data_IF_816288314098
#
_entry.id   IF_816288314098
#
_cell.length_a   1.000
_cell.length_b   1.000
_cell.length_c   1.000
_cell.angle_alpha   90.00
_cell.angle_beta   90.00
_cell.angle_gamma   90.00
#
_symmetry.space_group_name_H-M   'P 1'
#
loop_
_entity.id
_entity.type
_entity.pdbx_description
1 polymer ?
#
# COMPACT_ATOMS: atom_id res chain seq x y z
N UNK A 1 11.68 -16.27 -3.53
CA UNK A 1 10.58 -17.15 -2.65
C UNK A 1 9.22 -17.47 -3.89
N UNK A 2 8.50 -18.56 -3.38
CA UNK A 2 7.22 -18.27 -3.83
C UNK A 2 6.30 -19.13 -3.10
N UNK A 3 5.01 -18.19 -2.78
CA UNK A 3 3.96 -18.78 -1.85
C UNK A 3 3.08 -18.86 -2.48
N UNK A 4 2.10 -20.32 -1.94
CA UNK A 4 0.86 -20.56 -2.48
C UNK A 4 -0.17 -19.69 -2.34
N UNK A 5 -0.69 -19.18 -2.98
CA UNK A 5 -2.09 -18.55 -3.60
C UNK A 5 -3.43 -19.11 -2.94
N UNK A 6 -4.48 -18.30 -2.53
CA UNK A 6 -5.72 -19.31 -1.77
C UNK A 6 -6.23 -19.58 -3.49
N UNK A 7 -7.25 -20.68 -3.56
CA UNK A 7 -7.79 -21.24 -4.35
C UNK A 7 -8.50 -20.46 -5.52
N UNK A 8 -9.22 -19.02 -5.04
CA UNK A 8 -9.29 -18.42 -5.67
C UNK A 8 -8.65 -17.38 -6.66
N UNK A 9 -7.69 -16.91 -5.73
CA UNK A 9 -6.37 -16.25 -6.50
C UNK A 9 -5.60 -16.74 -7.23
N UNK A 10 -5.73 -18.24 -7.18
CA UNK A 10 -5.07 -19.26 -8.11
C UNK A 10 -5.97 -19.16 -9.45
N UNK A 11 -7.20 -19.39 -9.18
CA UNK A 11 -8.11 -19.72 -10.30
C UNK A 11 -8.28 -18.89 -11.21
N UNK A 12 -8.55 -17.06 -10.49
CA UNK A 12 -8.67 -16.05 -11.33
C UNK A 12 -6.89 -15.78 -11.75
N UNK A 13 -5.82 -15.86 -11.46
CA UNK A 13 -4.42 -15.94 -12.39
C UNK A 13 -4.57 -16.55 -13.44
N UNK A 14 -5.15 -18.38 -12.90
CA UNK A 14 -5.25 -19.09 -14.56
C UNK A 14 -5.85 -18.55 -15.51
N UNK A 15 -6.93 -17.92 -14.99
CA UNK A 15 -8.15 -17.46 -16.20
C UNK A 15 -7.67 -16.11 -16.57
N UNK A 16 -6.84 -15.41 -16.08
CA UNK A 16 -5.85 -14.42 -16.74
C UNK A 16 -4.75 -14.93 -17.80
N UNK A 17 -4.21 -15.91 -17.21
CA UNK A 17 -2.84 -16.33 -17.95
C UNK A 17 -3.59 -16.91 -19.23
N UNK A 18 -4.46 -17.82 -19.33
CA UNK A 18 -5.34 -18.24 -20.42
C UNK A 18 -6.13 -17.04 -21.20
N UNK A 19 -6.75 -16.19 -20.95
CA UNK A 19 -7.02 -14.82 -21.94
C UNK A 19 -5.87 -14.28 -22.26
N UNK A 20 -5.04 -13.72 -21.60
CA UNK A 20 -3.76 -13.24 -22.13
C UNK A 20 -2.98 -14.17 -23.36
N UNK A 21 -3.05 -14.97 -23.32
CA UNK A 21 -1.93 -16.53 -24.07
C UNK A 21 -3.05 -16.56 -25.52
N UNK A 22 -4.36 -16.69 -25.26
CA UNK A 22 -5.20 -16.80 -26.16
C UNK A 22 -5.01 -15.25 -26.82
N UNK A 23 -5.21 -13.98 -26.42
CA UNK A 23 -4.78 -12.69 -27.25
C UNK A 23 -3.41 -12.91 -27.69
N UNK A 24 -2.66 -13.10 -27.35
CA UNK A 24 -1.66 -13.53 -27.97
C UNK A 24 -1.06 -14.71 -28.96
N UNK A 25 -2.44 -15.32 -29.22
CA UNK A 25 -2.17 -16.70 -29.76
C UNK A 25 -0.72 -17.42 -29.72
N UNK A 26 -0.41 -17.56 -28.14
CA UNK A 26 0.39 -17.94 -27.66
C UNK A 26 -0.01 -19.36 -26.78
N UNK A 27 0.53 -21.02 -26.74
CA UNK A 27 0.44 -21.61 -25.98
C UNK A 27 0.47 -21.35 -25.00
N UNK A 28 -0.03 -22.11 -24.11
CA UNK A 28 0.32 -22.47 -22.68
C UNK A 28 1.05 -23.44 -22.05
N UNK A 29 2.12 -23.45 -21.00
CA UNK A 29 3.04 -24.30 -20.91
C UNK A 29 2.71 -24.95 -19.49
N UNK A 30 2.99 -25.83 -19.38
CA UNK A 30 2.16 -26.78 -18.29
C UNK A 30 2.99 -25.93 -16.89
N UNK A 31 4.16 -25.33 -16.81
CA UNK A 31 4.99 -24.69 -15.55
C UNK A 31 4.37 -23.93 -15.76
N UNK A 32 3.75 -22.85 -16.71
CA UNK A 32 2.96 -21.32 -16.78
C UNK A 32 1.76 -21.64 -16.18
N UNK A 33 0.90 -22.63 -16.13
CA UNK A 33 -0.29 -22.91 -15.16
C UNK A 33 -0.45 -23.52 -13.42
N UNK A 34 1.20 -24.20 -13.45
CA UNK A 34 1.39 -24.36 -12.04
C UNK A 34 2.04 -23.05 -11.49
N UNK A 35 2.99 -22.36 -12.35
CA UNK A 35 3.45 -20.98 -11.72
C UNK A 35 2.14 -19.96 -11.07
N UNK A 36 0.96 -20.37 -12.08
CA UNK A 36 -0.21 -19.07 -12.05
C UNK A 36 -0.78 -19.92 -10.16
N UNK A 37 -0.39 -20.74 -9.77
CA UNK A 37 -0.92 -21.11 -8.46
C UNK A 37 0.07 -20.68 -7.47
N UNK A 38 1.24 -20.17 -7.79
CA UNK A 38 2.27 -19.76 -6.74
C UNK A 38 1.85 -17.95 -7.26
N UNK A 39 2.51 -17.06 -6.10
CA UNK A 39 3.20 -15.50 -5.69
C UNK A 39 4.93 -15.61 -5.67
N UNK A 40 5.41 -15.04 -6.37
CA UNK A 40 6.87 -15.11 -6.51
C UNK A 40 7.21 -13.83 -6.63
N UNK A 41 8.22 -13.79 -5.32
CA UNK A 41 8.80 -12.58 -4.70
C UNK A 41 10.08 -12.68 -4.61
N UNK A 42 11.31 -12.23 -5.11
CA UNK A 42 12.57 -12.06 -5.26
C UNK A 42 13.13 -10.49 -4.22
N UNK A 43 14.19 -10.87 -3.90
CA UNK A 43 14.30 -9.87 -2.66
C UNK A 43 16.16 -10.20 -2.55
N UNK A 44 16.44 -9.22 -1.71
CA UNK A 44 18.35 -9.42 -1.48
C UNK A 44 18.11 -9.61 0.09
N UNK A 45 16.96 -9.42 0.63
CA UNK A 45 17.28 -9.80 2.18
C UNK A 45 17.75 -10.91 2.57
N UNK A 46 18.97 -11.45 3.49
CA UNK A 46 19.20 -12.84 3.39
C UNK A 46 18.09 -13.59 4.51
N UNK A 47 18.34 -14.90 4.36
CA UNK A 47 17.68 -16.24 5.31
C UNK A 47 17.31 -16.20 6.26
N UNK A 48 17.95 -15.18 7.23
CA UNK A 48 17.28 -14.78 8.90
C UNK A 48 15.97 -14.22 8.31
N UNK A 49 15.27 -13.18 7.22
CA UNK A 49 13.82 -13.14 7.19
C UNK A 49 13.23 -14.50 7.00
N UNK A 50 12.00 -14.47 7.91
CA UNK A 50 11.34 -15.41 7.17
C UNK A 50 10.24 -14.89 6.03
N UNK A 51 9.63 -15.93 4.92
CA UNK A 51 8.74 -15.71 4.32
C UNK A 51 7.82 -15.07 4.44
N UNK A 52 6.84 -15.12 5.42
CA UNK A 52 6.05 -13.66 6.21
C UNK A 52 6.22 -12.61 6.51
N UNK A 53 7.25 -12.13 7.15
CA UNK A 53 8.36 -10.84 7.25
C UNK A 53 8.69 -10.44 5.68
N UNK A 54 9.21 -11.05 4.84
CA UNK A 54 9.11 -10.81 3.41
C UNK A 54 7.96 -10.26 3.10
N UNK A 55 6.78 -10.63 2.92
CA UNK A 55 5.62 -10.97 2.64
C UNK A 55 4.84 -9.51 3.30
N UNK A 56 4.94 -9.41 4.37
CA UNK A 56 4.95 -8.46 5.03
C UNK A 56 4.94 -6.85 4.70
N UNK A 57 6.40 -7.11 4.68
CA UNK A 57 7.21 -5.97 4.25
C UNK A 57 6.44 -5.10 2.44
N UNK A 58 6.66 -6.32 2.19
CA UNK A 58 6.32 -6.08 0.42
C UNK A 58 4.77 -5.50 0.27
N UNK A 59 4.18 -5.80 1.16
CA UNK A 59 2.60 -5.38 1.31
C UNK A 59 2.50 -3.63 1.45
N UNK A 60 3.51 -3.03 2.13
CA UNK A 60 4.10 -1.97 2.04
C UNK A 60 4.07 -1.29 0.86
N UNK A 61 4.60 -1.86 -0.29
CA UNK A 61 4.36 -1.16 -1.31
C UNK A 61 2.99 -0.55 -1.88
N UNK A 62 1.78 -1.06 -2.23
CA UNK A 62 0.70 -0.79 -1.78
C UNK A 62 0.64 0.61 -1.08
N UNK A 63 0.95 0.26 0.30
CA UNK A 63 0.92 1.78 0.95
C UNK A 63 1.23 2.87 0.33
N UNK A 64 2.70 2.97 -0.31
CA UNK A 64 3.22 4.06 -0.64
C UNK A 64 2.41 4.76 -1.76
N UNK A 65 1.97 3.38 -2.38
CA UNK A 65 0.68 4.04 -3.72
C UNK A 65 0.02 4.87 -3.32
N UNK A 66 -0.48 4.39 -2.17
CA UNK A 66 -2.21 5.04 -1.81
C UNK A 66 -1.60 6.35 -1.17
N UNK A 67 -0.28 6.52 -0.56
CA UNK A 67 -0.16 7.69 0.25
C UNK A 67 0.10 8.62 -1.26
N UNK A 68 0.76 8.40 -1.99
CA UNK A 68 0.90 9.11 -3.38
C UNK A 68 -0.06 9.86 -3.85
N UNK A 69 -1.03 9.14 -4.12
CA UNK A 69 -2.64 8.69 -4.52
C UNK A 69 -2.68 9.89 -3.64
N UNK A 70 -2.93 9.73 -2.11
CA UNK A 70 -3.80 10.86 -1.70
C UNK A 70 -3.07 12.51 -1.14
N UNK A 71 -1.86 12.16 -1.52
CA UNK A 71 -0.57 13.40 -2.09
C UNK A 71 -0.65 14.37 -2.97
N UNK A 72 -1.25 13.50 -3.93
CA UNK A 72 -1.43 14.47 -5.09
C UNK A 72 -3.14 14.93 -5.29
N UNK A 73 -3.58 13.69 -4.99
CA UNK A 73 -5.66 14.45 -4.90
C UNK A 73 -5.92 15.58 -3.81
N UNK A 74 -5.69 15.18 -2.72
CA UNK A 74 -6.40 16.21 -1.55
C UNK A 74 -4.90 17.26 -0.84
N UNK A 75 -3.65 17.14 -1.48
CA UNK A 75 -2.75 17.80 -1.09
C UNK A 75 -1.59 18.50 -2.24
N UNK A 76 -2.22 18.19 -3.10
CA UNK A 76 -2.07 19.14 -4.37
C UNK A 76 -0.94 19.04 -4.88
N UNK A 77 -0.40 17.85 -4.49
CA UNK A 77 1.47 17.28 -4.99
C UNK A 77 2.04 18.10 -6.22
N UNK A 78 1.01 17.96 -6.81
CA UNK A 78 1.28 17.91 -8.67
C UNK A 78 1.27 19.16 -9.26
N UNK A 79 0.42 20.17 -8.82
CA UNK A 79 0.52 21.82 -8.66
C UNK A 79 1.96 22.10 -8.58
N UNK A 80 3.11 22.35 -9.65
CA UNK A 80 4.40 23.03 -9.30
C UNK A 80 4.34 23.87 -9.93
N UNK A 81 5.49 25.28 -10.05
CA UNK A 81 5.42 26.30 -10.65
C UNK A 81 6.63 25.55 -11.86
N UNK A 82 5.95 25.84 -13.09
CA UNK A 82 6.35 24.83 -14.17
C UNK A 82 7.78 25.38 -15.00
N UNK A 83 8.40 26.52 -14.58
CA UNK A 83 9.14 27.79 -15.81
C UNK A 83 10.86 27.06 -14.71
N UNK A 84 11.13 27.55 -13.19
CA UNK A 84 12.27 27.01 -13.07
C UNK A 84 12.27 25.62 -12.18
N UNK A 85 13.40 24.86 -12.65
CA UNK A 85 13.58 23.62 -11.99
C UNK A 85 14.13 23.81 -10.09
N UNK A 86 14.37 25.00 -9.54
CA UNK A 86 15.08 24.75 -8.04
C UNK A 86 13.67 25.58 -7.46
N UNK A 87 12.97 26.07 -8.66
CA UNK A 87 11.27 26.65 -7.89
C UNK A 87 10.52 24.98 -7.55
N UNK A 88 10.57 24.48 -9.24
CA UNK A 88 10.08 23.45 -8.46
C UNK A 88 10.52 22.39 -7.58
N UNK A 89 11.76 21.82 -7.12
CA UNK A 89 12.06 21.33 -6.22
C UNK A 89 12.03 21.93 -4.44
N UNK A 90 12.21 23.03 -4.53
CA UNK A 90 11.97 23.68 -3.18
C UNK A 90 10.17 23.48 -3.29
N UNK A 91 9.38 23.76 -3.85
CA UNK A 91 7.72 23.36 -3.68
C UNK A 91 7.38 21.86 -3.58
N UNK A 92 8.31 21.30 -4.45
CA UNK A 92 8.15 19.55 -4.07
C UNK A 92 8.20 19.26 -2.51
N UNK A 93 9.73 19.36 -2.24
CA UNK A 93 10.09 19.55 -0.77
C UNK A 93 9.29 20.15 0.01
N UNK A 94 8.65 21.10 -0.34
CA UNK A 94 7.86 21.97 1.04
C UNK A 94 6.39 21.18 0.94
N UNK A 95 6.06 20.77 -0.34
CA UNK A 95 4.77 20.11 -0.51
C UNK A 95 4.85 18.48 0.03
N UNK A 96 6.36 18.10 0.09
CA UNK A 96 5.95 17.13 0.70
C UNK A 96 5.82 16.61 2.36
N UNK A 97 6.85 18.19 2.75
CA UNK A 97 7.03 17.94 4.44
C UNK A 97 5.74 18.46 4.62
N UNK A 98 5.05 19.39 4.47
CA UNK A 98 3.23 19.86 4.67
C UNK A 98 2.90 18.35 4.56
N UNK A 99 2.79 17.62 3.42
CA UNK A 99 2.00 16.42 3.71
C UNK A 99 1.90 15.65 4.30
N UNK A 100 3.37 14.95 5.01
CA UNK A 100 3.56 13.90 6.01
C UNK A 100 3.65 14.74 7.46
N UNK A 101 3.69 16.08 7.95
CA UNK A 101 3.39 16.78 8.65
C UNK A 101 1.67 16.35 8.43
N UNK A 102 0.67 17.13 8.46
CA UNK A 102 -0.34 16.42 8.35
C UNK A 102 -0.50 15.39 8.52
N UNK A 103 -0.14 14.20 7.95
CA UNK A 103 -0.36 13.08 8.47
C UNK A 103 0.20 12.20 9.44
N UNK A 104 0.70 13.14 10.04
CA UNK A 104 1.23 13.12 11.74
C UNK A 104 0.13 13.28 12.33
N UNK A 105 -0.34 14.94 11.93
CA UNK A 105 -0.57 15.64 13.01
C UNK A 105 -2.20 14.53 13.35
N UNK A 106 -2.81 14.22 11.72
CA UNK A 106 -3.95 13.70 11.84
C UNK A 106 -3.80 12.20 12.70
N UNK A 107 -3.04 11.49 12.57
CA UNK A 107 -2.30 10.50 13.18
C UNK A 107 -2.50 10.36 14.71
N UNK A 108 -1.64 11.89 15.52
CA UNK A 108 -1.78 12.27 16.60
C UNK A 108 -2.85 12.56 17.31
N UNK A 109 -4.06 13.81 15.97
CA UNK A 109 -5.39 13.71 16.68
C UNK A 109 -6.65 12.67 16.78
N UNK A 110 -6.31 11.35 16.36
CA UNK A 110 -7.00 9.93 16.01
C UNK A 110 -6.47 9.80 17.66
N UNK A 111 -5.65 9.66 18.42
CA UNK A 111 -5.30 9.40 19.66
C UNK A 111 -5.41 10.23 20.48
N UNK A 112 -5.73 11.24 20.80
CA UNK A 112 -7.04 12.20 21.20
C UNK A 112 -8.15 11.78 21.65
N UNK A 113 -9.09 11.51 22.51
CA UNK A 113 -9.98 11.69 22.87
C UNK A 113 -11.02 12.67 22.20
N UNK A 114 -12.22 12.21 21.44
CA UNK A 114 -13.13 13.18 21.17
C UNK A 114 -13.33 14.61 21.88
N UNK A 115 -13.23 14.14 23.43
CA UNK A 115 -13.96 14.74 24.24
C UNK A 115 -13.09 15.37 25.24
N UNK A 116 -11.60 15.03 25.43
CA UNK A 116 -10.96 15.68 25.67
C UNK A 116 -10.41 15.37 27.43
N UNK A 117 -11.19 14.72 28.43
CA UNK A 117 -11.94 14.46 29.50
C UNK A 117 -12.10 13.25 29.91
N UNK A 118 -12.21 12.36 31.19
CA UNK A 118 -12.60 11.17 31.01
C UNK A 118 -14.34 11.79 31.16
N UNK A 119 -15.14 11.15 30.59
CA UNK A 119 -16.80 11.12 30.97
C UNK A 119 -16.34 10.30 32.77
N UNK A 120 -17.37 11.10 33.62
CA UNK A 120 -17.39 11.48 35.04
C UNK A 120 -17.74 9.80 35.19
N UNK A 121 -17.16 9.12 36.59
CA UNK A 121 -17.67 7.93 36.81
C UNK A 121 -19.22 7.58 36.88
N UNK A 122 -19.40 6.34 36.35
CA UNK A 122 -20.99 5.98 35.91
C UNK A 122 -21.85 6.72 37.25
N UNK A 123 -22.64 7.05 37.22
CA UNK A 123 -23.51 7.45 38.30
C UNK A 123 -24.32 6.28 38.72
N UNK A 124 -23.98 6.08 40.43
CA UNK A 124 -24.91 4.89 40.91
C UNK A 124 -26.29 5.20 40.40
N UNK A 125 -26.99 3.68 40.08
CA UNK A 125 -28.32 3.90 39.85
C UNK A 125 -29.15 4.13 41.19
N UNK A 126 -29.89 5.61 40.88
CA UNK A 126 -30.75 5.86 41.57
C UNK A 126 -32.02 4.92 41.85
N UNK A 127 -31.44 4.67 43.12
CA UNK A 127 -32.83 3.63 43.89
C UNK A 127 -34.29 4.25 43.63
#
# INVERSE_FOLDING_TARGET
>A
MGVRKSRQAAAYARRRLLRMASKQQKPVSAESLEAAQYFFLWTSLTASWSCFQVLELYRSRWQIELAFKRMKSILGLGHLPKKDPESCRAWLHGKLFTSLLVERLIGAARTLSPWGYELGEPTEPMA
#
